data_IF_945826301659
#
_entry.id   IF_945826301659
#
_cell.length_a   1.000
_cell.length_b   1.000
_cell.length_c   1.000
_cell.angle_alpha   90.00
_cell.angle_beta   90.00
_cell.angle_gamma   90.00
#
_symmetry.space_group_name_H-M   'P 1'
#
loop_
_entity.id
_entity.type
_entity.pdbx_description
1 polymer ?
#
# COMPACT_ATOMS: atom_id res chain seq x y z
N UNK A 1 -13.02 -4.50 18.63
CA UNK A 1 -14.53 -3.90 18.75
C UNK A 1 -14.60 -2.90 17.14
N UNK A 2 -15.73 -3.50 17.25
CA UNK A 2 -16.47 -3.03 15.69
C UNK A 2 -17.24 -1.72 15.97
N UNK A 3 -16.72 -0.99 14.94
CA UNK A 3 -17.72 0.43 14.63
C UNK A 3 -18.77 0.59 14.39
N UNK A 4 -19.94 0.67 15.10
CA UNK A 4 -21.44 0.28 14.29
C UNK A 4 -21.94 -1.40 14.26
N UNK A 5 -21.12 -2.27 14.56
CA UNK A 5 -21.02 -3.74 14.24
C UNK A 5 -20.15 -3.84 12.67
N UNK A 6 -19.72 -3.18 11.97
CA UNK A 6 -18.75 -3.24 11.13
C UNK A 6 -16.99 -2.78 11.04
N UNK A 7 -16.79 -3.72 10.41
CA UNK A 7 -14.73 -4.03 10.54
C UNK A 7 -15.01 -3.24 8.97
N UNK A 8 -14.43 -1.39 9.05
CA UNK A 8 -13.97 -1.37 7.90
C UNK A 8 -12.22 -1.54 7.71
N UNK A 9 -11.41 -2.56 6.56
CA UNK A 9 -10.29 -2.61 7.10
C UNK A 9 -9.55 -1.77 5.55
N UNK A 10 -8.48 -0.87 5.74
CA UNK A 10 -8.43 -0.04 4.24
C UNK A 10 -6.52 -0.85 4.05
N UNK A 11 -6.03 -0.61 3.38
CA UNK A 11 -4.92 -0.63 2.84
C UNK A 11 -4.09 0.67 3.01
N UNK A 12 -3.17 0.81 3.96
CA UNK A 12 -2.50 2.02 3.54
C UNK A 12 -0.63 1.96 3.08
N UNK A 13 -0.66 2.94 2.91
CA UNK A 13 1.04 3.15 2.12
C UNK A 13 1.87 3.72 3.23
N UNK A 14 3.08 4.19 3.18
CA UNK A 14 3.72 4.65 4.52
C UNK A 14 3.20 5.98 5.25
N UNK A 15 3.51 6.33 6.31
CA UNK A 15 3.39 7.06 7.29
C UNK A 15 3.48 7.36 8.87
N UNK A 16 2.69 7.77 9.52
CA UNK A 16 2.91 7.91 11.01
C UNK A 16 1.13 7.90 11.87
N UNK A 17 1.11 6.98 12.90
CA UNK A 17 -0.04 6.75 13.66
C UNK A 17 0.66 7.56 14.56
N UNK A 18 -0.02 8.63 14.87
CA UNK A 18 -0.45 9.34 16.76
C UNK A 18 -1.59 8.96 17.12
N UNK A 19 -1.77 8.09 18.21
CA UNK A 19 -2.31 7.68 18.77
C UNK A 19 -2.27 8.24 20.30
N UNK A 20 -3.64 8.66 20.47
CA UNK A 20 -4.02 9.70 22.00
C UNK A 20 -4.95 8.87 22.87
N UNK A 21 -5.00 9.03 23.84
CA UNK A 21 -5.97 8.93 24.96
C UNK A 21 -7.81 7.98 24.27
N UNK A 22 -8.13 8.75 23.99
CA UNK A 22 -9.15 8.61 23.34
C UNK A 22 -9.51 8.37 21.78
N UNK A 23 -8.25 8.57 20.80
CA UNK A 23 -8.39 8.96 19.30
C UNK A 23 -7.23 8.40 18.77
N UNK A 24 -7.12 7.65 17.75
CA UNK A 24 -6.03 7.60 16.30
C UNK A 24 -6.25 8.10 15.57
N UNK A 25 -4.62 8.84 14.88
CA UNK A 25 -4.79 9.57 13.63
C UNK A 25 -3.58 8.51 12.89
N UNK A 26 -3.92 8.56 12.11
CA UNK A 26 -2.81 7.57 10.78
C UNK A 26 -3.39 9.18 9.53
N UNK A 27 -1.79 9.78 9.36
CA UNK A 27 -1.45 10.06 8.44
C UNK A 27 -0.18 9.36 7.37
N UNK A 28 -0.98 9.34 6.17
CA UNK A 28 -0.15 8.59 5.13
C UNK A 28 -0.63 8.68 3.63
N UNK A 29 0.30 8.38 2.62
CA UNK A 29 0.24 8.86 1.30
C UNK A 29 -0.74 7.98 0.35
N UNK A 30 -1.37 7.30 1.48
CA UNK A 30 -2.04 6.08 0.81
C UNK A 30 -3.40 5.25 1.48
N UNK A 31 -4.78 5.67 1.23
CA UNK A 31 -5.54 4.39 1.89
C UNK A 31 -6.35 4.23 1.27
N UNK A 32 -6.36 3.00 0.72
CA UNK A 32 -7.62 2.67 -0.24
C UNK A 32 -8.51 1.77 0.77
N UNK A 33 -9.85 1.24 0.30
CA UNK A 33 -10.55 0.81 0.45
C UNK A 33 -10.78 -0.47 -0.89
N UNK A 34 -11.35 -2.04 -0.21
CA UNK A 34 -11.31 -2.66 -1.08
C UNK A 34 -12.03 -2.39 -2.83
N UNK A 35 -13.34 -1.83 -2.64
CA UNK A 35 -13.99 -1.26 -3.55
C UNK A 35 -13.33 -0.24 -5.08
N UNK A 36 -11.88 0.10 -4.36
CA UNK A 36 -11.03 1.23 -4.53
C UNK A 36 -9.85 0.51 -5.53
N UNK A 37 -9.97 -1.04 -5.56
CA UNK A 37 -8.33 -1.48 -5.36
C UNK A 37 -8.89 -1.88 -6.81
N UNK A 38 -7.90 -1.88 -8.04
CA UNK A 38 -8.10 -2.49 -9.58
C UNK A 38 -7.10 -3.54 -9.34
N UNK A 39 -6.80 -4.63 -8.71
CA UNK A 39 -6.53 -5.72 -9.01
C UNK A 39 -5.44 -5.74 -10.10
N UNK A 40 -5.48 -5.89 -11.33
CA UNK A 40 -4.71 -6.00 -12.49
C UNK A 40 -3.52 -4.73 -12.54
N UNK A 41 -4.37 -3.56 -12.35
CA UNK A 41 -3.91 -2.61 -11.82
C UNK A 41 -2.82 -2.35 -11.59
N UNK A 42 -2.71 -2.63 -10.01
CA UNK A 42 -2.22 -3.02 -9.11
C UNK A 42 -0.90 -4.17 -9.36
N UNK A 43 -1.11 -5.02 -9.62
CA UNK A 43 -0.56 -6.58 -10.35
C UNK A 43 0.71 -5.87 -11.43
N UNK A 44 0.21 -5.35 -12.30
CA UNK A 44 1.04 -4.42 -13.55
C UNK A 44 2.18 -3.42 -12.94
N UNK A 45 1.63 -3.05 -12.21
CA UNK A 45 2.22 -1.59 -11.45
C UNK A 45 3.56 -2.04 -10.35
N UNK A 46 3.02 -3.37 -9.74
CA UNK A 46 4.05 -3.62 -8.76
C UNK A 46 5.26 -4.69 -9.91
N UNK A 47 4.64 -5.43 -10.98
CA UNK A 47 5.52 -6.15 -11.25
C UNK A 47 6.78 -5.30 -12.35
N UNK A 48 6.16 -4.07 -13.02
CA UNK A 48 6.77 -3.43 -13.48
C UNK A 48 7.99 -2.37 -12.63
N UNK A 49 7.48 -2.32 -11.00
CA UNK A 49 8.65 -1.43 -10.43
C UNK A 49 9.24 -2.34 -9.75
N UNK A 50 8.77 -3.81 -9.91
CA UNK A 50 10.07 -4.77 -9.90
C UNK A 50 11.18 -4.94 -10.90
N UNK A 51 10.95 -4.91 -12.13
CA UNK A 51 11.40 -5.26 -13.21
C UNK A 51 12.67 -3.83 -13.24
N UNK A 52 12.10 -2.70 -12.90
CA UNK A 52 12.88 -1.95 -13.20
C UNK A 52 13.98 -1.79 -11.78
N UNK A 53 13.64 -2.29 -10.51
CA UNK A 53 14.78 -2.36 -9.42
C UNK A 53 15.70 -3.25 -9.79
N UNK A 54 15.16 -4.49 -10.73
CA UNK A 54 16.12 -5.31 -11.07
C UNK A 54 17.45 -5.24 -12.18
N UNK A 55 16.28 -4.77 -13.31
CA UNK A 55 17.21 -4.18 -14.30
C UNK A 55 18.13 -3.04 -14.07
N UNK A 56 17.64 -1.91 -12.83
CA UNK A 56 18.51 -0.51 -13.12
C UNK A 56 19.85 -1.25 -12.56
N UNK A 57 20.55 -2.18 -11.73
CA UNK A 57 21.87 -2.64 -11.38
C UNK A 57 22.38 -1.42 -9.95
N UNK A 58 23.38 -1.21 -10.17
CA UNK A 58 24.15 -0.29 -9.13
C UNK A 58 24.20 1.42 -9.66
N UNK A 59 23.25 1.70 -10.89
CA UNK A 59 23.40 2.92 -11.48
C UNK A 59 22.64 3.73 -10.64
N UNK A 60 21.41 3.29 -10.21
CA UNK A 60 20.32 3.80 -9.87
C UNK A 60 20.46 4.45 -8.56
N UNK A 61 20.18 5.59 -8.52
CA UNK A 61 20.03 6.90 -7.10
C UNK A 61 19.09 6.21 -6.33
N UNK A 62 19.89 6.25 -4.97
CA UNK A 62 18.90 6.01 -3.86
C UNK A 62 17.45 6.37 -3.87
N UNK A 63 17.34 7.59 -4.08
CA UNK A 63 16.06 8.17 -4.45
C UNK A 63 14.87 7.50 -5.39
N UNK A 64 15.34 7.01 -6.69
CA UNK A 64 14.78 6.31 -7.27
C UNK A 64 14.26 4.83 -6.81
N UNK A 65 15.30 4.20 -5.89
CA UNK A 65 15.29 3.12 -5.65
C UNK A 65 14.11 3.02 -4.39
N UNK A 66 14.04 4.29 -3.79
CA UNK A 66 12.79 4.29 -2.63
C UNK A 66 11.72 4.89 -3.26
N UNK A 67 11.67 4.99 -4.48
CA UNK A 67 10.20 5.60 -5.45
C UNK A 67 10.05 3.90 -5.50
N UNK A 68 10.45 3.50 -6.23
CA UNK A 68 10.19 2.05 -6.62
C UNK A 68 9.84 1.26 -5.50
N UNK A 69 10.52 0.92 -4.55
CA UNK A 69 9.88 0.40 -3.42
C UNK A 69 8.81 1.18 -2.17
N UNK A 70 8.38 2.08 -2.54
CA UNK A 70 7.83 3.21 -2.24
C UNK A 70 6.21 2.54 -3.01
N UNK A 71 6.64 2.39 -4.86
CA UNK A 71 5.33 1.78 -5.13
C UNK A 71 4.98 0.56 -5.38
N UNK A 72 5.97 -0.30 -5.22
CA UNK A 72 5.75 -1.92 -4.27
C UNK A 72 5.17 -2.00 -2.79
N UNK A 73 5.48 -1.44 -2.14
CA UNK A 73 4.93 -1.07 -0.71
C UNK A 73 3.52 -1.20 -0.88
N UNK A 74 2.98 -0.27 -1.57
CA UNK A 74 1.56 0.36 -1.49
C UNK A 74 0.60 -0.51 -2.46
N UNK A 75 1.61 -1.16 -3.79
CA UNK A 75 0.32 -2.16 -4.58
C UNK A 75 0.62 -3.33 -3.88
N UNK A 76 1.40 -4.07 -3.19
CA UNK A 76 1.25 -5.10 -2.16
C UNK A 76 0.17 -5.02 -1.26
N UNK A 77 0.15 -3.81 -0.35
CA UNK A 77 -0.71 -3.59 0.90
C UNK A 77 -2.25 -3.75 0.35
N UNK A 78 -2.17 -3.37 -0.97
CA UNK A 78 -3.52 -3.16 -1.94
C UNK A 78 -4.16 -4.62 -2.21
N UNK A 79 -2.97 -5.08 -2.89
CA UNK A 79 -3.48 -6.59 -3.20
C UNK A 79 -3.70 -7.44 -1.97
N UNK A 80 -2.73 -7.10 -0.83
CA UNK A 80 -3.33 -8.41 0.48
C UNK A 80 -4.82 -7.52 0.94
N UNK A 81 -5.69 -6.47 0.71
CA UNK A 81 -6.57 -6.50 1.18
C UNK A 81 -8.14 -6.73 0.43
N UNK A 82 -7.32 -6.85 -0.81
CA UNK A 82 -8.01 -7.30 -2.06
C UNK A 82 -8.49 -8.93 -1.89
N UNK A 83 -7.38 -9.19 -1.88
CA UNK A 83 -6.93 -10.98 -1.93
C UNK A 83 -8.06 -11.50 -0.53
N UNK A 84 -7.88 -11.20 0.44
CA UNK A 84 -8.41 -11.17 2.15
C UNK A 84 -9.92 -10.80 1.85
N UNK A 85 -11.24 -10.30 0.66
CA UNK A 85 -12.13 -9.86 0.84
C UNK A 85 -12.65 -11.34 -0.44
N UNK A 86 -12.10 -11.62 -1.02
CA UNK A 86 -12.53 -12.81 -2.04
C UNK A 86 -12.34 -13.89 -1.41
N UNK A 87 -12.34 -14.21 -0.34
CA UNK A 87 -12.35 -15.26 0.61
C UNK A 87 -13.30 -15.07 1.97
#
# INVERSE_FOLDING_TARGET
YLRDGQVVTLAIGSGFAEIAHDKAVVLTDMALGESEIDERAAEEAMQRAEEKLQTAGHDMGAEEVAYLQGIIARQTAALRLKRKHQH
#
